data_IF_203871641929
#
_entry.id   IF_203871641929
#
_cell.length_a   1.000
_cell.length_b   1.000
_cell.length_c   1.000
_cell.angle_alpha   90.00
_cell.angle_beta   90.00
_cell.angle_gamma   90.00
#
_symmetry.space_group_name_H-M   'P 1'
#
loop_
_entity.id
_entity.type
_entity.pdbx_description
1 polymer ?
#
# COMPACT_ATOMS: atom_id res chain seq x y z
N UNK A 1 3.53 31.73 4.97
CA UNK A 1 2.53 30.77 4.66
C UNK A 1 3.30 29.60 4.95
N UNK A 2 2.20 28.64 6.26
CA UNK A 2 2.54 27.61 6.58
C UNK A 2 2.03 27.01 5.76
N UNK A 3 2.76 25.47 5.03
CA UNK A 3 2.89 24.31 4.28
C UNK A 3 1.45 23.66 4.90
N UNK A 4 0.48 23.30 4.46
CA UNK A 4 -0.32 22.02 4.91
C UNK A 4 -0.18 21.02 4.51
N UNK A 5 0.80 19.90 5.35
CA UNK A 5 0.98 18.71 4.79
C UNK A 5 2.74 18.39 4.67
N UNK A 6 2.96 17.36 3.95
CA UNK A 6 4.34 17.07 3.80
C UNK A 6 5.24 17.28 2.92
N UNK A 7 6.14 18.27 3.11
CA UNK A 7 6.39 18.61 1.84
C UNK A 7 7.02 17.41 0.81
N UNK A 8 6.91 17.68 -0.76
CA UNK A 8 7.61 16.85 -1.70
C UNK A 8 9.14 16.29 -1.64
N UNK A 9 9.42 15.05 -1.22
CA UNK A 9 11.21 15.03 -1.22
C UNK A 9 11.16 14.95 -2.38
N UNK A 10 11.15 13.63 -3.37
CA UNK A 10 11.47 13.44 -4.73
C UNK A 10 10.43 13.42 -5.82
N UNK A 11 10.62 13.64 -6.78
CA UNK A 11 9.63 13.34 -8.37
C UNK A 11 10.56 12.98 -8.88
N UNK A 12 10.09 12.17 -9.28
CA UNK A 12 10.87 11.18 -10.44
C UNK A 12 9.78 10.98 -11.67
N UNK A 13 9.37 11.72 -12.05
CA UNK A 13 8.18 12.32 -13.16
C UNK A 13 7.06 11.51 -13.25
N UNK A 14 7.14 10.08 -13.07
CA UNK A 14 5.49 9.22 -12.81
C UNK A 14 5.57 9.35 -11.54
N UNK A 15 6.20 9.55 -10.31
CA UNK A 15 6.36 9.16 -9.00
C UNK A 15 6.74 10.16 -7.95
N UNK A 16 6.20 10.23 -6.92
CA UNK A 16 6.46 11.58 -6.14
C UNK A 16 6.54 11.07 -4.96
N UNK A 17 7.70 11.05 -3.55
CA UNK A 17 7.62 10.75 -2.34
C UNK A 17 7.33 11.61 -1.71
N UNK A 18 7.01 11.40 -0.33
CA UNK A 18 7.03 12.54 0.51
C UNK A 18 6.81 11.60 2.27
N UNK A 19 6.93 12.64 3.15
CA UNK A 19 7.06 12.18 4.33
C UNK A 19 8.18 10.51 4.36
N UNK A 20 9.85 11.11 4.71
CA UNK A 20 10.48 10.24 4.52
C UNK A 20 10.85 9.04 3.67
N UNK A 21 9.71 9.14 2.36
CA UNK A 21 9.39 7.96 1.22
C UNK A 21 8.70 7.45 1.62
N UNK A 22 7.69 7.45 2.81
CA UNK A 22 6.86 6.77 3.86
C UNK A 22 5.33 7.33 2.92
N UNK A 23 5.44 7.80 2.28
CA UNK A 23 3.92 8.54 1.23
C UNK A 23 4.79 8.07 -0.30
N UNK A 24 4.42 7.10 -1.26
CA UNK A 24 4.66 7.47 -2.51
C UNK A 24 2.80 7.70 -3.07
N UNK A 25 3.19 8.31 -4.52
CA UNK A 25 2.05 8.56 -5.04
C UNK A 25 2.63 8.84 -6.90
N UNK A 26 1.91 7.64 -7.42
CA UNK A 26 2.00 7.30 -8.96
C UNK A 26 1.04 7.92 -9.66
N UNK A 27 0.91 8.39 -10.79
CA UNK A 27 0.50 8.91 -11.52
C UNK A 27 0.63 8.18 -12.86
N UNK A 28 -0.82 8.70 -13.26
CA UNK A 28 -1.42 7.88 -15.01
C UNK A 28 -0.81 8.55 -16.01
N UNK A 29 -0.73 8.03 -17.42
CA UNK A 29 -0.80 8.71 -18.77
C UNK A 29 -1.67 10.07 -18.83
N UNK A 30 -2.58 10.18 -18.14
CA UNK A 30 -3.19 11.73 -17.78
C UNK A 30 -2.47 12.92 -16.94
N UNK A 31 -1.26 12.33 -16.23
CA UNK A 31 -0.99 13.61 -14.67
C UNK A 31 -1.70 13.30 -13.78
N UNK A 32 -2.80 12.09 -13.35
CA UNK A 32 -3.87 11.82 -12.58
C UNK A 32 -2.92 10.98 -11.42
N UNK A 33 -3.39 11.06 -10.15
CA UNK A 33 -2.68 10.29 -9.61
C UNK A 33 -3.49 8.92 -9.50
N UNK A 34 -2.74 7.82 -9.98
CA UNK A 34 -3.41 6.26 -9.96
C UNK A 34 -3.27 5.67 -9.08
N UNK A 35 -2.16 5.50 -8.21
CA UNK A 35 -1.88 4.58 -6.85
C UNK A 35 -1.27 5.56 -5.58
N UNK A 36 -1.61 5.61 -4.61
CA UNK A 36 -1.01 6.14 -3.74
C UNK A 36 -0.89 5.02 -2.31
N UNK A 37 0.75 4.97 -2.22
CA UNK A 37 1.34 3.75 -1.49
C UNK A 37 1.65 4.71 -0.04
N UNK A 38 1.63 3.43 1.27
CA UNK A 38 2.07 4.31 2.22
C UNK A 38 2.90 3.09 3.15
N UNK A 39 3.79 3.15 3.66
CA UNK A 39 4.52 2.52 4.64
C UNK A 39 4.48 3.01 5.67
N UNK A 40 5.01 2.14 6.99
CA UNK A 40 4.99 2.95 8.11
C UNK A 40 5.88 4.21 8.29
N UNK A 41 5.02 5.17 9.20
CA UNK A 41 6.24 6.34 9.69
C UNK A 41 5.27 7.20 10.57
N UNK A 42 5.82 7.29 12.15
CA UNK A 42 5.96 7.56 12.95
C UNK A 42 4.88 9.17 13.14
N UNK A 43 4.65 9.58 11.91
CA UNK A 43 3.70 11.10 12.46
C UNK A 43 2.82 10.89 11.55
N UNK A 44 2.13 9.08 10.66
CA UNK A 44 1.17 9.06 10.27
C UNK A 44 0.20 7.64 11.04
N UNK A 45 -1.25 7.84 10.61
CA UNK A 45 -2.04 7.02 11.39
C UNK A 45 -2.88 6.32 10.25
N UNK A 46 -2.01 5.34 9.67
CA UNK A 46 -3.09 4.78 8.41
C UNK A 46 -3.86 4.12 9.28
N UNK A 47 -5.18 4.03 8.79
CA UNK A 47 -6.27 3.02 9.23
C UNK A 47 -7.27 2.51 7.58
N UNK A 48 -7.43 0.90 7.87
CA UNK A 48 -8.33 0.11 6.98
C UNK A 48 -9.56 0.37 7.71
N UNK A 49 -10.60 0.70 7.44
CA UNK A 49 -11.86 0.56 8.17
C UNK A 49 -11.55 0.58 9.98
N UNK A 50 -11.12 1.48 10.49
CA UNK A 50 -10.92 2.25 11.84
C UNK A 50 -9.70 1.29 12.40
N UNK A 51 -8.86 -0.34 11.95
CA UNK A 51 -7.95 -0.37 12.44
C UNK A 51 -6.73 -0.14 11.69
N UNK A 52 -5.36 -0.16 12.59
CA UNK A 52 -4.36 0.56 12.40
C UNK A 52 -3.35 -0.36 11.41
N UNK A 53 -3.47 -0.23 10.36
CA UNK A 53 -2.73 -1.36 9.19
C UNK A 53 -1.09 -2.26 9.87
N UNK A 54 -0.72 -1.67 10.11
CA UNK A 54 1.00 -1.40 10.97
C UNK A 54 0.68 -2.11 12.22
N UNK A 55 -0.36 -2.41 12.57
CA UNK A 55 -0.58 -2.88 13.89
C UNK A 55 -1.26 -4.20 14.19
N UNK A 56 -1.74 -4.23 12.81
CA UNK A 56 -2.11 -5.82 12.53
C UNK A 56 -0.85 -6.90 12.22
N UNK A 57 -0.99 -8.37 12.94
CA UNK A 57 -0.27 -9.11 11.92
C UNK A 57 -0.27 -8.83 9.93
N UNK A 58 0.74 -8.85 9.28
CA UNK A 58 -0.02 -9.30 7.72
C UNK A 58 -0.52 -10.00 8.16
N UNK A 59 -1.13 -11.49 8.15
CA UNK A 59 -2.34 -12.40 8.02
C UNK A 59 -3.18 -11.59 8.24
N UNK A 60 -3.19 -11.00 9.75
CA UNK A 60 -4.81 -10.43 10.33
C UNK A 60 -5.16 -9.30 9.42
N UNK A 61 -4.51 -8.56 8.54
CA UNK A 61 -4.28 -7.23 7.97
C UNK A 61 -5.18 -8.16 6.74
N UNK A 62 -4.57 -8.84 5.48
CA UNK A 62 -4.86 -9.37 5.15
C UNK A 62 -6.14 -10.42 4.71
N UNK A 63 -6.14 -11.01 5.64
CA UNK A 63 -7.81 -11.88 6.01
C UNK A 63 -9.00 -10.83 6.37
N UNK A 64 -8.79 -9.59 7.11
CA UNK A 64 -9.56 -8.83 7.02
C UNK A 64 -10.20 -7.84 6.11
N UNK A 65 -9.28 -7.50 5.51
CA UNK A 65 -9.47 -6.75 3.78
C UNK A 65 -10.01 -7.99 3.03
N UNK A 66 -9.70 -9.28 2.87
CA UNK A 66 -10.17 -10.16 1.64
C UNK A 66 -11.95 -10.39 2.29
N UNK A 67 -11.88 -10.20 3.89
CA UNK A 67 -13.19 -10.85 4.07
C UNK A 67 -14.69 -9.48 3.55
N UNK A 68 -13.99 -8.67 2.83
CA UNK A 68 -14.60 -7.30 1.67
C UNK A 68 -14.50 -7.79 0.91
N UNK A 69 -13.54 -8.83 0.35
CA UNK A 69 -13.84 -8.99 -1.76
C UNK A 69 -14.80 -9.91 -1.97
N UNK A 70 -15.37 -9.54 -3.29
CA UNK A 70 -16.49 -10.41 -3.83
C UNK A 70 -15.54 -11.68 -4.08
N UNK A 71 -14.85 -12.30 -4.65
CA UNK A 71 -13.82 -12.92 -4.27
C UNK A 71 -12.35 -13.58 -3.62
N UNK A 72 -12.90 -14.18 -2.50
CA UNK A 72 -12.03 -13.93 -1.27
C UNK A 72 -10.58 -14.83 -2.12
N UNK A 73 -9.49 -14.57 -2.03
CA UNK A 73 -7.80 -15.20 -1.89
C UNK A 73 -7.33 -16.29 -0.74
N UNK A 74 -6.45 -16.85 -1.08
CA UNK A 74 -5.77 -17.23 0.10
C UNK A 74 -4.36 -16.55 0.20
N UNK A 75 -4.31 -16.76 1.73
CA UNK A 75 -3.26 -15.84 1.92
C UNK A 75 -1.80 -16.00 1.21
N UNK A 76 -1.06 -14.73 1.09
CA UNK A 76 0.17 -14.41 0.98
C UNK A 76 0.95 -13.73 1.16
N UNK A 77 2.43 -14.48 1.92
CA UNK A 77 3.29 -12.85 1.93
C UNK A 77 3.70 -12.21 1.16
N UNK A 78 3.58 -12.53 -0.12
CA UNK A 78 4.45 -11.21 -1.47
C UNK A 78 3.17 -10.55 -2.09
N UNK A 79 3.47 -9.62 -2.80
CA UNK A 79 2.71 -8.72 -3.18
C UNK A 79 0.83 -8.98 -3.59
N UNK A 80 -0.06 -8.55 -3.26
CA UNK A 80 -1.08 -8.36 -3.69
C UNK A 80 -2.16 -7.54 -3.36
N UNK A 81 -2.81 -7.51 -5.02
CA UNK A 81 -3.95 -6.75 -4.92
C UNK A 81 -5.46 -6.78 -4.66
N UNK A 82 -6.28 -6.60 -3.43
CA UNK A 82 -7.44 -7.07 -3.18
C UNK A 82 -8.10 -5.91 -4.78
N UNK A 83 -8.77 -6.53 -5.72
CA UNK A 83 -9.34 -6.14 -7.07
C UNK A 83 -10.86 -5.94 -7.02
N UNK A 84 -11.67 -5.60 -5.54
CA UNK A 84 -13.03 -5.09 -5.57
C UNK A 84 -12.66 -3.78 -4.87
N UNK A 85 -11.58 -4.08 -4.31
CA UNK A 85 -10.81 -2.23 -3.33
C UNK A 85 -10.53 -2.29 -4.09
N UNK A 86 -9.34 -2.32 -4.57
CA UNK A 86 -8.18 -1.43 -5.32
C UNK A 86 -7.29 -1.42 -4.24
N UNK A 87 -6.28 -2.67 -2.96
CA UNK A 87 -6.31 -2.03 -2.27
C UNK A 87 -4.91 -2.71 -2.14
N UNK A 88 -3.76 -2.75 -2.12
CA UNK A 88 -2.43 -3.11 -2.08
C UNK A 88 -2.01 -3.14 -1.13
N UNK A 89 -1.29 -4.85 -0.87
CA UNK A 89 -0.30 -5.03 0.26
C UNK A 89 1.04 -5.21 -0.29
N UNK A 90 2.11 -4.43 0.24
CA UNK A 90 3.47 -5.05 -0.52
C UNK A 90 4.35 -5.36 0.37
N UNK A 91 5.07 -7.19 0.34
CA UNK A 91 5.64 -8.01 0.94
C UNK A 91 5.85 -7.87 2.48
N UNK A 92 4.99 -9.04 2.83
CA UNK A 92 5.27 -9.36 4.62
C UNK A 92 6.42 -9.16 4.96
N UNK A 93 7.14 -8.60 5.86
CA UNK A 93 8.06 -9.41 6.78
C UNK A 93 7.96 -8.68 8.04
N UNK A 94 9.11 -9.37 8.96
CA UNK A 94 8.92 -9.17 10.40
C UNK A 94 9.65 -7.69 10.42
N UNK A 95 11.03 -7.18 9.68
CA UNK A 95 11.67 -6.06 9.41
C UNK A 95 11.22 -4.57 9.71
N UNK A 96 9.85 -5.33 8.93
CA UNK A 96 8.68 -3.76 8.63
C UNK A 96 7.69 -3.18 10.07
N UNK A 97 7.88 -4.37 11.35
CA UNK A 97 7.25 -4.54 12.61
C UNK A 97 8.11 -3.41 13.54
N UNK A 98 8.16 -1.78 12.73
CA UNK A 98 8.51 -1.26 13.55
C UNK A 98 8.10 -0.81 15.14
N UNK A 99 6.55 -0.97 15.28
CA UNK A 99 5.72 -0.67 16.68
C UNK A 99 5.87 -2.24 17.76
N UNK A 100 6.16 -3.30 16.76
CA UNK A 100 6.50 -4.21 17.36
C UNK A 100 7.81 -4.60 17.88
N UNK A 101 8.64 -4.44 17.34
CA UNK A 101 10.44 -4.53 17.47
C UNK A 101 10.76 -5.72 16.77
N UNK A 102 10.03 -6.06 15.22
CA UNK A 102 10.26 -7.02 14.39
C UNK A 102 10.18 -8.34 15.09
N UNK A 103 8.75 -8.19 15.82
CA UNK A 103 8.46 -9.69 16.15
C UNK A 103 7.40 -10.01 15.58
N UNK A 104 6.92 -9.47 14.72
CA UNK A 104 5.95 -10.53 13.45
C UNK A 104 5.86 -9.94 12.26
N UNK A 105 5.40 -10.41 11.30
CA UNK A 105 5.05 -10.44 9.91
C UNK A 105 3.89 -9.02 9.98
N UNK A 106 4.59 -7.48 9.15
CA UNK A 106 3.41 -6.48 8.63
C UNK A 106 3.83 -6.16 7.30
N UNK A 107 2.94 -5.87 6.75
CA UNK A 107 3.36 -5.50 5.10
C UNK A 107 4.15 -4.19 4.79
N UNK A 108 5.23 -4.26 4.30
CA UNK A 108 6.07 -3.40 3.80
C UNK A 108 5.54 -1.98 3.52
N UNK A 109 4.23 -1.94 2.90
CA UNK A 109 3.27 -0.90 1.92
C UNK A 109 1.83 -1.16 2.06
N UNK A 110 1.12 -0.21 2.24
CA UNK A 110 -0.50 -0.60 2.08
C UNK A 110 -0.61 0.40 1.09
N UNK A 111 -1.37 0.22 0.09
CA UNK A 111 -1.81 1.59 -0.85
C UNK A 111 -3.19 1.50 -0.93
N UNK A 112 -3.00 2.32 -2.13
CA UNK A 112 -4.97 2.42 -2.77
C UNK A 112 -4.94 2.90 -4.29
N UNK A 113 -5.09 2.10 -5.09
CA UNK A 113 -4.89 2.60 -6.25
C UNK A 113 -6.65 2.86 -7.26
N UNK A 114 -6.23 3.14 -8.48
CA UNK A 114 -7.33 3.09 -9.74
C UNK A 114 -7.87 2.22 -10.32
N UNK A 115 -9.11 2.27 -11.06
CA UNK A 115 -9.01 0.85 -11.91
C UNK A 115 -8.01 0.68 -13.41
N UNK A 116 -7.60 1.97 -13.26
CA UNK A 116 -6.57 1.74 -14.39
C UNK A 116 -4.75 1.32 -13.41
N UNK A 117 -4.83 1.45 -12.35
CA UNK A 117 -4.02 1.25 -12.03
C UNK A 117 -3.91 -0.84 -11.80
N UNK A 118 -5.27 -1.34 -11.38
CA UNK A 118 -5.53 -2.77 -10.92
C UNK A 118 -5.22 -3.07 -12.89
N UNK A 119 -6.02 -2.30 -13.88
CA UNK A 119 -5.22 -3.20 -15.23
C UNK A 119 -3.94 -3.17 -15.62
N UNK A 120 -3.43 -2.17 -15.27
CA UNK A 120 -1.88 -2.17 -15.60
C UNK A 120 -0.75 -3.27 -14.77
N UNK A 121 -1.05 -3.82 -13.49
CA UNK A 121 -0.41 -4.98 -12.60
C UNK A 121 -1.18 -5.80 -12.95
N UNK A 122 -2.26 -6.23 -13.40
CA UNK A 122 -3.12 -7.84 -13.98
C UNK A 122 -2.13 -7.47 -15.56
N UNK A 123 -1.69 -6.72 -15.99
CA UNK A 123 -1.24 -6.53 -17.60
C UNK A 123 0.15 -7.26 -17.03
N UNK A 124 0.97 -7.02 -16.24
CA UNK A 124 2.48 -6.95 -15.85
C UNK A 124 2.38 -8.65 -15.38
N UNK A 125 1.07 -9.23 -14.62
CA UNK A 125 1.18 -10.45 -14.15
C UNK A 125 0.66 -11.62 -15.62
N UNK A 126 -0.43 -11.16 -16.07
CA UNK A 126 -0.49 -12.32 -17.28
C UNK A 126 1.14 -12.06 -18.42
N UNK A 127 1.96 -11.15 -17.93
CA UNK A 127 2.94 -11.04 -19.09
C UNK A 127 4.08 -12.15 -18.40
N UNK A 128 4.01 -12.87 -17.25
CA UNK A 128 4.85 -13.35 -16.55
C UNK A 128 4.64 -15.02 -16.92
N UNK A 129 4.20 -15.22 -17.97
CA UNK A 129 3.84 -16.90 -18.51
C UNK A 129 5.38 -17.34 -18.96
#
# INVERSE_FOLDING_TARGET
MKLVGFPLERDNGSMDYCCSSSIQVEYGDDDLVDFVGTSYDERMLVTYKGQNVFKLNARELFEFINAHEDDPSEYTDYEYVFPSQIVTLWDADSQYDYLGGEQKPVWAQVGVGTESYLRAINAIHDRKI
#
